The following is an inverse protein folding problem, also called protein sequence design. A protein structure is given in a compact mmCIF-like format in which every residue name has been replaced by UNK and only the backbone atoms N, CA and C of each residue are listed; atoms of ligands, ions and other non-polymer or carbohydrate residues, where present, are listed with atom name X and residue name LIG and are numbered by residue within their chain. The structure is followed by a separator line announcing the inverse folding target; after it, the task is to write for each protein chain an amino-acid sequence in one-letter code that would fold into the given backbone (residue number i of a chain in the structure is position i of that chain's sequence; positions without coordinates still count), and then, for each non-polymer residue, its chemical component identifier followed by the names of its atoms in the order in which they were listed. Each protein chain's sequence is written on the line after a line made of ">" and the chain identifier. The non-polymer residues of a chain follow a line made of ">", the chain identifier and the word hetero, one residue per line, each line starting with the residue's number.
data_IF_365960931413
#
_entry.id   IF_365960931413
#
_cell.length_a   1.000
_cell.length_b   1.000
_cell.length_c   1.000
_cell.angle_alpha   90.00
_cell.angle_beta   90.00
_cell.angle_gamma   90.00
#
_symmetry.space_group_name_H-M   'P 1'
#
loop_
_entity.id
_entity.type
_entity.pdbx_description
1 polymer ?
#
# COMPACT_ATOMS: atom_id res chain seq x y z
N UNK A 1 -12.19 -7.39 -5.18
CA UNK A 1 -11.66 -7.98 -3.91
C UNK A 1 -11.29 -6.86 -2.78
N UNK A 2 -12.21 -6.09 -2.07
CA UNK A 2 -11.64 -5.28 -1.15
C UNK A 2 -10.88 -5.45 -0.26
N UNK A 3 -10.35 -7.02 0.07
CA UNK A 3 -9.37 -7.71 1.09
C UNK A 3 -7.88 -7.06 0.38
N UNK A 4 -7.91 -6.88 -0.97
CA UNK A 4 -6.21 -6.11 -1.18
C UNK A 4 -5.75 -5.41 -0.59
N UNK A 5 -6.29 -4.13 -0.90
CA UNK A 5 -5.71 -3.10 -0.85
C UNK A 5 -6.03 -2.72 0.62
N UNK A 6 -6.19 -3.13 1.38
CA UNK A 6 -6.18 -3.39 2.80
C UNK A 6 -5.27 -3.84 3.47
N UNK A 7 -4.79 -5.47 2.96
CA UNK A 7 -4.14 -5.99 3.43
C UNK A 7 -2.17 -5.14 2.88
N UNK A 8 -2.34 -4.55 1.92
CA UNK A 8 -1.49 -4.29 1.95
C UNK A 8 -1.26 -2.53 2.50
N UNK A 9 -2.08 -2.16 3.08
CA UNK A 9 -2.10 -0.98 3.88
C UNK A 9 -1.33 -1.58 5.16
N UNK A 10 -1.90 -2.64 5.93
CA UNK A 10 -1.47 -2.91 6.48
C UNK A 10 -0.14 -3.84 6.68
N UNK A 11 0.23 -4.55 5.88
CA UNK A 11 1.89 -4.84 5.57
C UNK A 11 2.80 -3.46 5.37
N UNK A 12 2.24 -3.01 4.33
CA UNK A 12 3.60 -1.89 3.94
C UNK A 12 3.10 -0.94 5.08
N UNK A 13 3.79 -0.94 6.59
CA UNK A 13 3.88 0.29 6.99
C UNK A 13 5.63 0.99 7.37
N UNK A 14 5.17 2.35 7.70
CA UNK A 14 6.37 2.51 8.06
C UNK A 14 7.12 1.82 9.30
N UNK A 15 8.57 2.21 8.82
CA UNK A 15 9.61 0.79 9.41
C UNK A 15 9.59 1.98 11.04
N UNK A 16 9.45 1.15 12.17
CA UNK A 16 9.66 1.63 13.53
C UNK A 16 10.65 2.66 13.79
N UNK A 17 12.15 1.81 13.23
CA UNK A 17 13.15 3.02 13.43
C UNK A 17 13.45 4.37 13.11
N UNK A 18 12.47 4.44 12.12
CA UNK A 18 12.27 6.20 11.54
C UNK A 18 13.56 6.62 10.62
N UNK A 19 14.12 5.12 9.60
CA UNK A 19 15.08 5.36 8.63
C UNK A 19 14.15 5.53 7.48
N UNK A 20 13.15 6.11 7.24
CA UNK A 20 12.27 6.72 6.26
C UNK A 20 12.29 5.21 5.39
N UNK A 21 11.95 3.89 6.09
CA UNK A 21 11.87 2.53 4.58
C UNK A 21 10.66 1.95 5.35
N UNK A 22 9.80 1.13 4.33
CA UNK A 22 9.16 0.69 4.22
C UNK A 22 9.43 -0.45 5.03
N UNK A 23 8.76 -1.10 6.55
CA UNK A 23 8.79 -2.23 7.04
C UNK A 23 8.72 -3.64 6.36
N UNK A 24 7.46 -3.88 5.52
CA UNK A 24 7.21 -5.25 4.41
C UNK A 24 8.72 -5.33 3.50
N UNK A 25 8.92 -4.01 2.72
CA UNK A 25 9.86 -4.22 2.30
C UNK A 25 11.53 -4.04 2.77
N UNK A 26 11.55 -4.08 3.82
CA UNK A 26 13.16 -4.43 5.06
C UNK A 26 13.12 -6.17 5.04
N UNK A 27 12.00 -6.68 4.69
CA UNK A 27 12.01 -8.31 5.17
C UNK A 27 12.87 -8.92 3.66
N UNK A 28 13.76 -9.57 3.82
CA UNK A 28 14.64 -10.04 2.85
C UNK A 28 13.84 -11.04 2.31
N UNK A 29 13.47 -11.46 0.55
CA UNK A 29 12.56 -12.29 0.46
C UNK A 29 11.22 -11.79 -0.61
N UNK A 30 11.48 -10.38 -0.31
CA UNK A 30 9.73 -9.10 -0.81
C UNK A 30 10.42 -8.54 -2.21
N UNK A 31 11.31 -8.77 -3.26
CA UNK A 31 12.49 -8.30 -4.07
C UNK A 31 12.82 -6.95 -4.59
N UNK A 32 12.48 -5.89 -3.17
CA UNK A 32 13.14 -4.88 -2.81
C UNK A 32 13.47 -4.47 -1.61
N UNK A 33 14.76 -4.90 -1.35
CA UNK A 33 15.35 -4.70 0.18
C UNK A 33 15.07 -3.05 0.91
N UNK A 34 14.75 -2.54 1.66
CA UNK A 34 14.54 -1.48 1.95
C UNK A 34 14.15 0.03 1.29
N UNK A 35 13.02 -0.43 0.66
CA UNK A 35 12.70 0.66 -0.09
C UNK A 35 12.03 1.66 1.09
N UNK A 36 12.42 2.74 0.24
CA UNK A 36 11.96 4.38 0.76
C UNK A 36 10.13 4.23 1.17
N UNK A 37 9.78 4.80 2.31
CA UNK A 37 8.56 5.14 2.57
C UNK A 37 8.16 6.63 2.02
N UNK A 38 6.97 6.52 1.12
CA UNK A 38 5.80 5.44 1.14
C UNK A 38 6.26 4.92 -0.39
N UNK A 39 6.43 3.32 -0.20
CA UNK A 39 7.08 2.51 -1.12
C UNK A 39 5.72 2.55 -2.42
N UNK A 40 5.99 2.17 -3.21
CA UNK A 40 5.11 1.84 -4.54
C UNK A 40 3.98 1.03 -4.51
N UNK A 41 3.95 0.06 -3.36
CA UNK A 41 3.09 -0.83 -3.09
C UNK A 41 1.79 0.32 -2.42
N UNK A 42 2.57 0.69 -1.25
CA UNK A 42 1.41 1.27 -0.16
C UNK A 42 1.16 2.74 -1.04
N UNK A 43 1.77 3.55 -1.96
CA UNK A 43 1.28 4.32 -3.16
C UNK A 43 -0.31 3.45 -3.87
N UNK A 44 0.01 2.78 -4.45
CA UNK A 44 -0.67 1.65 -5.00
C UNK A 44 -1.99 1.05 -4.36
N UNK A 45 -1.98 0.79 -2.71
CA UNK A 45 -2.60 0.86 -2.31
C UNK A 45 -4.18 1.63 -1.46
N UNK A 46 -3.25 2.81 -1.65
CA UNK A 46 -3.95 4.09 -1.17
C UNK A 46 -5.18 4.59 -2.64
N UNK A 47 -4.45 4.61 -3.75
CA UNK A 47 -5.24 4.80 -5.04
C UNK A 47 -6.03 4.02 -5.20
N UNK A 48 -6.07 2.18 -4.52
CA UNK A 48 -7.02 1.64 -4.77
C UNK A 48 -7.90 2.13 -3.92
N UNK A 49 -7.75 2.38 -2.73
CA UNK A 49 -8.91 2.85 -1.57
C UNK A 49 -9.42 4.03 -2.19
N UNK A 50 -8.67 4.78 -2.54
CA UNK A 50 -9.70 6.15 -2.89
C UNK A 50 -10.73 5.93 -4.29
N UNK A 51 -10.14 4.77 -5.10
CA UNK A 51 -11.09 4.05 -6.31
C UNK A 51 -12.35 2.68 -5.61
N UNK A 52 -11.95 2.84 -4.52
CA UNK A 52 -12.78 1.89 -3.41
C UNK A 52 -13.84 3.14 -2.81
N UNK A 53 -13.29 3.94 -2.12
CA UNK A 53 -14.39 4.62 -1.64
C UNK A 53 -14.86 5.94 -2.11
N UNK A 54 -14.58 5.72 -3.23
CA UNK A 54 -15.79 6.92 -4.28
C UNK A 54 -17.02 6.17 -4.62
N UNK A 55 -18.06 6.55 -4.01
CA UNK A 55 -19.37 6.15 -4.45
C UNK A 55 -19.15 5.81 -6.39
N UNK A 56 -19.66 4.99 -6.62
CA UNK A 56 -19.89 4.31 -7.84
C UNK A 56 -20.74 5.89 -8.90
N UNK A 57 -20.26 6.75 -9.00
CA UNK A 57 -20.87 8.03 -9.79
C UNK A 57 -21.40 7.12 -10.76
N UNK A 58 -22.69 6.36 -11.45
CA UNK A 58 -23.49 5.84 -12.45
C UNK A 58 -21.99 5.68 -13.72
N UNK A 59 -22.00 4.10 -13.72
CA UNK A 59 -22.27 3.53 -14.62
C UNK A 59 -23.82 3.77 -15.55
N UNK A 60 -23.68 4.73 -16.04
CA UNK A 60 -25.50 4.89 -16.82
C UNK A 60 -25.16 3.86 -18.11
N UNK A 61 -25.75 2.53 -18.68
CA UNK A 61 -26.11 1.74 -19.07
C UNK A 61 -26.94 1.92 -20.16
#
# INVERSE_FOLDING_TARGET
>A
MPDVYRRLLDDHTPAANGCGRCRACTVPGTGSPGAVWPCSMHQLAVLARKIHDRPLRGRAE
#
